data_IF_283548724893
#
_entry.id   IF_283548724893
#
_cell.length_a   1.000
_cell.length_b   1.000
_cell.length_c   1.000
_cell.angle_alpha   90.00
_cell.angle_beta   90.00
_cell.angle_gamma   90.00
#
_symmetry.space_group_name_H-M   'P 1'
#
loop_
_entity.id
_entity.type
_entity.pdbx_description
1 polymer ?
#
# COMPACT_ATOMS: atom_id res chain seq x y z
N UNK A 1 -5.51 1.47 29.99
CA UNK A 1 -4.58 1.45 29.34
C UNK A 1 -4.63 3.06 28.49
N UNK A 2 -3.92 3.80 28.52
CA UNK A 2 -4.08 4.95 27.92
C UNK A 2 -3.54 4.47 26.54
N UNK A 3 -4.32 4.95 25.46
CA UNK A 3 -4.05 4.71 23.93
C UNK A 3 -3.37 6.06 23.55
N UNK A 4 -2.10 5.52 22.68
CA UNK A 4 -1.33 6.49 22.12
C UNK A 4 -1.85 6.55 20.33
N UNK A 5 -1.59 7.33 19.59
CA UNK A 5 -1.72 7.99 18.34
C UNK A 5 -0.88 7.42 17.64
N UNK A 6 -1.22 6.85 16.50
CA UNK A 6 0.03 5.97 15.82
C UNK A 6 -0.52 6.71 14.05
N UNK A 7 0.44 6.74 13.49
CA UNK A 7 0.47 6.34 11.84
C UNK A 7 0.73 5.06 11.32
N UNK A 8 -0.05 4.52 10.49
CA UNK A 8 0.08 3.26 9.99
C UNK A 8 -0.13 3.58 8.65
N UNK A 9 1.42 3.65 7.89
CA UNK A 9 0.96 3.47 6.00
C UNK A 9 1.14 1.73 5.47
N UNK A 10 0.49 2.12 4.47
CA UNK A 10 -0.41 0.81 3.54
C UNK A 10 -0.20 0.73 2.46
N UNK A 11 -0.07 -0.60 2.05
CA UNK A 11 0.55 0.19 0.37
C UNK A 11 -0.61 -1.44 -0.45
N UNK A 12 -1.45 -0.76 -1.14
CA UNK A 12 -1.64 -1.95 -1.79
C UNK A 12 -2.09 -1.88 -3.42
N UNK A 13 -1.11 -3.31 -3.90
CA UNK A 13 -0.62 -3.66 -4.99
C UNK A 13 -1.62 -4.57 -5.81
N UNK A 14 -1.62 -4.52 -6.70
CA UNK A 14 -2.10 -5.77 -7.54
C UNK A 14 -0.87 -6.79 -7.47
N UNK A 15 -1.17 -8.30 -7.78
CA UNK A 15 -0.80 -9.34 -7.42
C UNK A 15 0.58 -9.54 -8.86
N UNK A 16 1.45 -9.70 -8.87
CA UNK A 16 2.19 -9.65 -10.13
C UNK A 16 1.65 -10.03 -11.75
N UNK A 17 1.02 -11.30 -11.26
CA UNK A 17 0.23 -11.92 -12.50
C UNK A 17 -1.22 -10.77 -12.91
N UNK A 18 -1.58 -9.82 -12.10
CA UNK A 18 -2.75 -9.20 -12.42
C UNK A 18 -2.38 -7.56 -13.28
N UNK A 19 -3.11 -7.64 -13.93
CA UNK A 19 -2.94 -6.33 -15.07
C UNK A 19 -2.79 -5.08 -14.13
N UNK A 20 -2.08 -4.07 -14.69
CA UNK A 20 -1.50 -2.83 -13.98
C UNK A 20 -1.80 -1.88 -15.26
N UNK A 21 -3.22 -1.21 -15.76
CA UNK A 21 -3.06 -0.58 -16.44
C UNK A 21 -2.44 1.00 -16.84
N UNK A 22 -2.26 1.41 -15.39
CA UNK A 22 -1.78 2.94 -14.56
C UNK A 22 -0.72 2.58 -15.02
N UNK A 23 0.27 1.73 -14.21
CA UNK A 23 1.85 1.07 -14.30
C UNK A 23 2.26 0.81 -15.77
N UNK A 24 1.19 0.41 -16.64
CA UNK A 24 1.38 -0.04 -17.93
C UNK A 24 2.29 1.69 -18.89
N UNK A 25 0.82 2.01 -18.92
CA UNK A 25 0.71 3.56 -19.11
C UNK A 25 1.81 5.07 -18.42
N UNK A 26 2.21 4.73 -17.45
CA UNK A 26 3.49 5.41 -17.12
C UNK A 26 4.47 4.73 -17.73
N UNK A 27 4.94 3.50 -17.74
CA UNK A 27 5.99 3.38 -18.20
C UNK A 27 6.24 3.63 -19.89
N UNK A 28 5.26 2.75 -20.59
CA UNK A 28 5.32 3.24 -22.28
C UNK A 28 4.98 4.61 -22.62
N UNK A 29 3.81 5.57 -22.39
CA UNK A 29 3.45 6.65 -22.57
C UNK A 29 4.18 7.76 -21.77
N UNK A 30 4.94 7.93 -20.84
CA UNK A 30 5.81 8.80 -20.23
C UNK A 30 7.31 8.42 -20.04
N UNK A 31 7.10 7.25 -19.36
CA UNK A 31 9.10 7.00 -19.13
C UNK A 31 9.75 7.18 -20.85
N UNK A 32 9.21 5.58 -21.70
CA UNK A 32 9.98 5.49 -22.76
C UNK A 32 10.19 6.57 -24.02
N UNK A 33 8.53 7.30 -24.05
CA UNK A 33 8.52 8.33 -24.69
C UNK A 33 9.20 9.41 -24.41
N UNK A 34 9.98 9.35 -23.08
CA UNK A 34 11.35 11.14 -22.59
C UNK A 34 12.49 10.04 -22.69
N UNK A 35 12.66 9.20 -23.11
CA UNK A 35 13.99 8.68 -22.79
C UNK A 35 14.50 7.77 -21.79
N UNK A 36 13.37 8.01 -20.96
CA UNK A 36 14.19 7.18 -19.61
C UNK A 36 14.06 5.10 -19.94
N UNK A 37 14.72 4.83 -20.87
CA UNK A 37 14.92 3.45 -21.04
C UNK A 37 15.25 2.47 -19.94
N UNK A 38 16.57 3.29 -19.71
CA UNK A 38 16.28 2.29 -18.31
C UNK A 38 15.77 1.26 -17.48
N UNK A 39 14.37 2.42 -17.47
CA UNK A 39 13.14 2.13 -16.27
C UNK A 39 12.39 0.83 -17.10
N UNK A 40 12.92 -0.83 -16.27
CA UNK A 40 12.48 -2.01 -16.92
C UNK A 40 11.05 -2.59 -16.55
N UNK A 41 10.02 -1.35 -15.45
CA UNK A 41 8.88 -1.70 -15.35
C UNK A 41 8.44 -0.84 -14.10
N UNK A 42 7.27 -0.34 -14.09
CA UNK A 42 6.55 0.43 -13.28
C UNK A 42 5.50 -0.53 -13.00
N UNK A 43 5.10 -0.72 -11.82
CA UNK A 43 4.18 -0.58 -10.72
C UNK A 43 3.13 0.50 -10.29
N UNK A 44 2.08 0.36 -10.19
CA UNK A 44 1.33 1.51 -9.64
C UNK A 44 -0.06 0.30 -8.46
N UNK A 45 0.00 1.02 -7.37
CA UNK A 45 -0.85 0.62 -5.82
C UNK A 45 -1.16 1.82 -5.39
N UNK A 46 -2.33 1.82 -4.37
CA UNK A 46 -2.32 2.69 -3.64
C UNK A 46 -1.87 2.89 -2.31
N UNK A 47 -1.99 3.96 -1.62
CA UNK A 47 -1.31 4.00 -0.93
C UNK A 47 -2.13 4.85 0.35
N UNK A 48 -1.86 4.08 1.27
CA UNK A 48 -3.04 4.47 2.77
C UNK A 48 -2.01 4.94 3.71
N UNK A 49 -2.54 6.02 4.32
CA UNK A 49 -1.48 6.35 5.76
C UNK A 49 -3.11 6.61 6.89
N UNK A 50 -2.77 5.90 7.60
CA UNK A 50 -4.28 5.27 8.16
C UNK A 50 -3.77 6.08 10.34
N UNK A 51 -4.20 7.04 10.75
CA UNK A 51 -4.31 6.87 11.87
C UNK A 51 -5.00 6.59 13.08
N UNK A 52 -4.65 6.13 14.07
CA UNK A 52 -5.07 5.17 14.76
C UNK A 52 -4.75 4.59 16.52
N UNK A 53 -5.43 4.91 17.16
CA UNK A 53 -5.07 4.87 18.32
C UNK A 53 -5.08 3.41 19.09
N UNK A 54 -3.96 2.86 19.48
CA UNK A 54 -3.77 1.69 20.32
C UNK A 54 -2.66 1.86 21.48
N UNK A 55 -2.76 0.68 22.23
CA UNK A 55 -1.27 0.40 23.46
C UNK A 55 -0.08 0.94 23.02
N UNK A 56 0.21 -0.01 21.53
CA UNK A 56 1.63 0.16 21.17
C UNK A 56 1.27 -0.17 19.70
N UNK A 57 2.66 0.16 18.83
CA UNK A 57 2.73 -0.31 17.45
C UNK A 57 2.41 -1.37 16.99
N UNK A 58 2.99 -2.64 17.69
CA UNK A 58 2.42 -3.87 17.60
C UNK A 58 0.76 -3.98 17.27
N UNK A 59 -0.07 -2.94 18.71
CA UNK A 59 -1.59 -3.76 18.62
C UNK A 59 -1.78 -2.54 17.47
N UNK A 60 -1.59 -1.23 16.90
CA UNK A 60 -1.60 -0.69 16.02
C UNK A 60 -1.43 -1.42 14.90
N UNK A 61 -0.57 -1.85 14.16
CA UNK A 61 -0.02 -2.97 13.05
C UNK A 61 -1.07 -4.12 12.93
N UNK A 62 -1.31 -4.63 14.06
CA UNK A 62 -2.72 -5.73 14.16
C UNK A 62 -3.79 -5.18 13.76
N UNK A 63 -4.12 -4.26 14.40
CA UNK A 63 -5.41 -4.16 14.39
C UNK A 63 -5.83 -3.48 12.60
N UNK A 64 -4.73 -2.53 11.71
CA UNK A 64 -4.83 -1.86 10.63
C UNK A 64 -4.90 -3.17 9.85
N UNK A 65 -3.85 -4.04 10.19
CA UNK A 65 -3.92 -5.33 9.19
C UNK A 65 -5.77 -6.17 9.34
N UNK A 66 -5.86 -6.56 10.30
CA UNK A 66 -7.51 -7.18 10.52
C UNK A 66 -8.48 -6.33 10.03
N UNK A 67 -8.27 -4.82 10.34
CA UNK A 67 -9.76 -3.62 9.64
C UNK A 67 -9.43 -3.78 7.94
N UNK A 68 -8.17 -4.05 7.66
CA UNK A 68 -8.10 -4.07 6.41
C UNK A 68 -8.55 -5.79 5.37
N UNK A 69 -8.47 -6.48 5.84
CA UNK A 69 -8.82 -7.59 5.35
C UNK A 69 -10.15 -7.88 5.94
N UNK A 70 -10.38 -7.71 7.31
CA UNK A 70 -12.41 -7.70 7.21
C UNK A 70 -13.35 -7.14 6.74
N UNK A 71 -13.03 -5.77 6.38
CA UNK A 71 -13.96 -4.63 6.03
C UNK A 71 -13.75 -4.92 4.28
N UNK A 72 -12.63 -5.14 3.80
CA UNK A 72 -12.51 -5.93 1.96
C UNK A 72 -11.92 -4.33 1.54
N UNK A 73 -11.17 -4.07 2.12
CA UNK A 73 -10.44 -2.49 1.73
C UNK A 73 -9.56 -2.82 0.36
N UNK A 74 -8.76 -4.05 0.43
CA UNK A 74 -8.86 -4.38 -0.53
C UNK A 74 -9.07 -6.10 -1.43
N UNK A 75 -8.97 -6.09 -2.68
CA UNK A 75 -9.47 -7.92 -2.77
C UNK A 75 -7.96 -8.31 -2.48
N UNK A 76 -7.73 -9.38 -1.43
CA UNK A 76 -6.94 -10.51 -1.39
C UNK A 76 -6.69 -11.39 -2.46
N UNK A 77 -7.88 -11.61 -3.33
CA UNK A 77 -7.67 -12.48 -4.23
C UNK A 77 -6.73 -11.79 -5.68
N UNK A 78 -6.90 -10.60 -5.58
CA UNK A 78 -6.22 -9.75 -6.85
C UNK A 78 -4.80 -8.71 -6.50
N UNK A 79 -4.75 -8.49 -4.69
CA UNK A 79 -4.37 -7.39 -4.88
C UNK A 79 -3.41 -7.91 -3.54
N UNK A 80 -2.47 -7.44 -3.38
CA UNK A 80 -1.39 -7.68 -2.04
C UNK A 80 -1.43 -6.53 -1.35
N UNK A 81 -1.65 -6.62 0.02
CA UNK A 81 -1.87 -5.73 1.40
C UNK A 81 0.08 -5.84 2.03
N UNK A 82 0.58 -4.71 2.15
CA UNK A 82 1.75 -4.76 2.45
C UNK A 82 1.98 -3.42 3.71
N UNK A 83 2.17 -3.35 4.96
CA UNK A 83 2.65 -2.37 5.84
C UNK A 83 3.95 -1.92 5.82
N UNK A 84 4.14 -0.88 5.46
CA UNK A 84 5.34 -0.22 5.37
C UNK A 84 6.22 0.29 6.40
N UNK A 85 5.14 1.20 7.59
CA UNK A 85 5.71 1.68 8.58
C UNK A 85 4.64 2.09 9.61
N UNK A 86 5.03 1.65 10.76
CA UNK A 86 4.55 2.65 12.14
C UNK A 86 4.90 3.40 12.96
N UNK A 87 4.76 4.55 12.42
CA UNK A 87 5.20 5.63 13.53
C UNK A 87 4.34 6.28 14.38
N UNK A 88 4.63 7.25 15.65
CA UNK A 88 4.18 8.33 16.09
C UNK A 88 4.13 9.59 15.23
N UNK A 89 2.50 9.90 15.57
CA UNK A 89 2.46 11.52 14.87
C UNK A 89 3.50 12.65 15.06
#
# INVERSE_FOLDING_TARGET
>A
MDLLDFIVEVVLENKPAARDPVGTTIQKDLLAKKGYDMVSKVRSGQYLRIYIRAADEIEAKETVDKMCNELRIFNPVTQNLTILKVTKP
#
